data_IF_018042874805
#
_entry.id   IF_018042874805
#
_cell.length_a   1.000
_cell.length_b   1.000
_cell.length_c   1.000
_cell.angle_alpha   90.00
_cell.angle_beta   90.00
_cell.angle_gamma   90.00
#
_symmetry.space_group_name_H-M   'P 1'
#
loop_
_entity.id
_entity.type
_entity.pdbx_description
1 polymer ?
2 non-polymer ?
3 non-polymer ?
4 non-polymer ?
5 non-polymer ?
6 non-polymer ?
7 non-polymer ?
8 water ?
#
# COMPACT_ATOMS: atom_id res chain seq x y z
N UNK A 6 16.23 -6.92 39.35
CA UNK A 6 17.18 -7.56 38.43
C UNK A 6 17.02 -7.06 37.00
N UNK A 7 18.13 -7.06 36.27
CA UNK A 7 18.16 -6.34 34.99
C UNK A 7 17.31 -7.01 33.92
N UNK A 8 17.16 -8.34 33.95
CA UNK A 8 16.51 -9.06 32.85
C UNK A 8 15.58 -10.13 33.42
N UNK A 9 14.32 -10.09 32.99
CA UNK A 9 13.38 -11.16 33.31
C UNK A 9 13.45 -12.25 32.24
N UNK A 10 13.62 -13.50 32.67
CA UNK A 10 13.46 -14.62 31.76
C UNK A 10 12.09 -15.27 31.89
N UNK A 11 11.19 -14.63 32.58
CA UNK A 11 9.80 -15.02 32.66
C UNK A 11 8.91 -14.00 31.95
N UNK A 12 7.81 -14.43 31.35
CA UNK A 12 6.86 -13.48 30.75
C UNK A 12 6.32 -12.51 31.79
N UNK A 13 5.96 -11.32 31.32
CA UNK A 13 5.57 -10.20 32.16
C UNK A 13 4.19 -9.73 31.74
N UNK A 14 3.34 -9.41 32.71
CA UNK A 14 2.05 -8.80 32.44
C UNK A 14 2.05 -7.35 32.90
N UNK A 15 1.61 -6.45 32.02
CA UNK A 15 1.36 -5.06 32.38
C UNK A 15 -0.14 -4.83 32.39
N UNK A 16 -0.61 -4.01 33.33
CA UNK A 16 -2.04 -3.74 33.49
C UNK A 16 -2.18 -2.49 34.35
N UNK A 17 -3.41 -2.25 34.83
CA UNK A 17 -3.67 -1.04 35.61
C UNK A 17 -2.85 -0.99 36.90
N UNK A 18 -2.50 -2.16 37.46
CA UNK A 18 -1.70 -2.21 38.68
C UNK A 18 -0.21 -2.12 38.43
N UNK A 19 0.24 -2.33 37.19
CA UNK A 19 1.66 -2.24 36.86
C UNK A 19 1.77 -1.73 35.43
N UNK A 20 2.00 -0.43 35.27
CA UNK A 20 2.01 0.20 33.96
C UNK A 20 3.42 0.41 33.43
N UNK A 21 4.45 0.07 34.21
CA UNK A 21 5.84 0.28 33.83
C UNK A 21 6.53 -1.05 33.67
N UNK A 22 7.14 -1.28 32.50
CA UNK A 22 8.08 -2.37 32.35
C UNK A 22 9.39 -1.93 32.99
N UNK A 23 9.95 -2.74 33.88
CA UNK A 23 11.12 -2.28 34.63
C UNK A 23 12.36 -3.15 34.42
N UNK A 24 12.30 -4.11 33.51
CA UNK A 24 13.48 -4.88 33.14
C UNK A 24 13.35 -5.30 31.68
N UNK A 25 14.48 -5.61 31.06
CA UNK A 25 14.42 -6.29 29.78
C UNK A 25 13.75 -7.65 29.97
N UNK A 26 13.07 -8.12 28.94
CA UNK A 26 12.41 -9.41 28.95
C UNK A 26 13.03 -10.23 27.84
N UNK A 27 13.55 -11.42 28.18
CA UNK A 27 14.22 -12.28 27.21
C UNK A 27 13.73 -13.70 27.48
N UNK A 28 12.90 -14.23 26.58
CA UNK A 28 12.34 -15.58 26.70
C UNK A 28 12.88 -16.39 25.54
N UNK A 29 13.44 -17.57 25.85
CA UNK A 29 13.94 -18.49 24.84
C UNK A 29 13.32 -19.86 25.09
N UNK A 30 13.03 -20.62 24.03
CA UNK A 30 12.53 -21.97 24.26
C UNK A 30 12.13 -22.70 23.00
N UNK A 31 11.34 -23.75 23.20
CA UNK A 31 10.83 -24.54 22.08
C UNK A 31 9.32 -24.68 22.16
N UNK A 32 8.68 -23.78 22.89
CA UNK A 32 7.23 -23.75 23.04
C UNK A 32 6.70 -22.39 22.60
N UNK A 33 5.38 -22.27 22.67
CA UNK A 33 4.70 -21.00 22.49
C UNK A 33 5.23 -19.97 23.47
N UNK A 34 5.37 -18.72 23.00
CA UNK A 34 5.80 -17.62 23.87
C UNK A 34 4.94 -16.39 23.60
N UNK A 35 4.54 -15.70 24.67
CA UNK A 35 4.08 -14.31 24.64
C UNK A 35 4.90 -13.63 25.74
N UNK A 36 5.86 -12.79 25.35
CA UNK A 36 6.83 -12.32 26.32
C UNK A 36 6.21 -11.28 27.26
N UNK A 37 5.41 -10.37 26.73
CA UNK A 37 4.79 -9.32 27.51
C UNK A 37 3.32 -9.23 27.12
N UNK A 38 2.43 -9.27 28.10
CA UNK A 38 0.99 -9.15 27.87
C UNK A 38 0.54 -7.83 28.48
N UNK A 39 -0.18 -7.04 27.69
CA UNK A 39 -0.79 -5.79 28.17
C UNK A 39 -2.29 -6.03 28.28
N UNK A 40 -2.80 -6.05 29.52
CA UNK A 40 -4.22 -6.28 29.79
C UNK A 40 -4.86 -4.95 30.17
N UNK A 41 -5.81 -4.49 29.35
CA UNK A 41 -6.38 -3.16 29.53
C UNK A 41 -7.71 -3.16 30.25
N UNK A 42 -8.32 -4.31 30.50
CA UNK A 42 -9.77 -4.33 30.70
C UNK A 42 -10.19 -3.80 32.06
N UNK A 43 -9.33 -3.87 33.09
CA UNK A 43 -9.70 -3.36 34.40
C UNK A 43 -9.34 -1.89 34.59
N UNK A 44 -8.67 -1.27 33.61
CA UNK A 44 -8.49 0.18 33.60
C UNK A 44 -9.85 0.88 33.66
N UNK A 45 -9.98 1.85 34.59
CA UNK A 45 -11.23 2.61 34.64
C UNK A 45 -11.29 3.63 33.52
N UNK A 46 -10.17 4.27 33.18
CA UNK A 46 -10.13 5.00 31.92
C UNK A 46 -9.16 4.32 30.97
N UNK A 47 -8.50 5.10 30.13
CA UNK A 47 -7.46 4.55 29.28
C UNK A 47 -6.28 4.07 30.14
N UNK A 48 -5.46 3.20 29.56
CA UNK A 48 -4.26 2.71 30.19
C UNK A 48 -3.04 3.33 29.50
N UNK A 49 -2.11 3.86 30.29
CA UNK A 49 -0.88 4.44 29.77
C UNK A 49 0.30 3.61 30.27
N UNK A 50 1.00 2.95 29.35
CA UNK A 50 2.06 2.00 29.66
C UNK A 50 3.40 2.52 29.17
N UNK A 51 4.45 2.30 29.96
CA UNK A 51 5.79 2.71 29.54
C UNK A 51 6.71 1.51 29.56
N UNK A 52 7.49 1.34 28.48
CA UNK A 52 8.49 0.27 28.44
C UNK A 52 9.82 0.72 29.03
N UNK A 53 9.97 2.00 29.38
CA UNK A 53 11.17 2.49 30.03
C UNK A 53 12.47 2.29 29.26
N UNK A 54 12.39 2.17 27.93
CA UNK A 54 13.56 1.86 27.12
C UNK A 54 13.99 0.41 27.16
N UNK A 55 13.25 -0.46 27.82
CA UNK A 55 13.63 -1.86 27.93
C UNK A 55 13.27 -2.63 26.68
N UNK A 56 14.10 -3.61 26.35
CA UNK A 56 13.85 -4.46 25.20
C UNK A 56 13.06 -5.70 25.61
N UNK A 57 12.38 -6.28 24.63
CA UNK A 57 11.50 -7.41 24.81
C UNK A 57 11.80 -8.39 23.69
N UNK A 58 12.16 -9.63 24.03
CA UNK A 58 12.60 -10.60 23.02
C UNK A 58 11.99 -11.96 23.31
N UNK A 59 11.27 -12.50 22.33
CA UNK A 59 10.72 -13.84 22.38
C UNK A 59 11.33 -14.64 21.24
N UNK A 60 12.01 -15.74 21.56
CA UNK A 60 12.68 -16.59 20.60
C UNK A 60 12.27 -18.03 20.85
N UNK A 61 11.72 -18.69 19.83
CA UNK A 61 11.32 -20.08 20.03
C UNK A 61 11.51 -20.87 18.74
N UNK A 62 11.84 -22.15 18.90
CA UNK A 62 11.89 -23.08 17.79
C UNK A 62 10.59 -23.87 17.64
N UNK A 63 9.53 -23.45 18.30
CA UNK A 63 8.28 -24.20 18.24
C UNK A 63 7.74 -24.15 16.82
N UNK A 64 7.32 -25.30 16.29
CA UNK A 64 6.92 -25.36 14.89
C UNK A 64 5.46 -24.93 14.69
N UNK A 65 4.55 -25.55 15.42
CA UNK A 65 3.13 -25.29 15.24
C UNK A 65 2.53 -24.61 16.45
N UNK A 66 3.19 -23.56 16.94
CA UNK A 66 2.57 -22.63 17.86
C UNK A 66 3.22 -21.28 17.66
N UNK A 67 2.64 -20.27 18.31
CA UNK A 67 2.92 -18.88 18.00
C UNK A 67 4.00 -18.31 18.90
N UNK A 68 4.77 -17.37 18.35
CA UNK A 68 5.80 -16.65 19.08
C UNK A 68 5.43 -15.17 19.01
N UNK A 69 5.19 -14.57 20.17
CA UNK A 69 4.68 -13.21 20.25
C UNK A 69 5.56 -12.40 21.20
N UNK A 70 5.95 -11.20 20.76
CA UNK A 70 6.67 -10.28 21.62
C UNK A 70 5.77 -9.65 22.64
N UNK A 71 4.74 -8.94 22.15
CA UNK A 71 3.78 -8.23 22.99
C UNK A 71 2.38 -8.63 22.55
N UNK A 72 1.50 -8.92 23.51
CA UNK A 72 0.09 -9.08 23.18
C UNK A 72 -0.71 -8.04 23.95
N UNK A 73 -1.63 -7.37 23.26
CA UNK A 73 -2.48 -6.33 23.84
C UNK A 73 -3.90 -6.87 23.84
N UNK A 74 -4.48 -7.02 25.03
CA UNK A 74 -5.81 -7.60 25.18
C UNK A 74 -6.68 -6.69 26.05
N UNK A 75 -7.97 -6.99 26.08
CA UNK A 75 -8.91 -6.23 26.87
C UNK A 75 -9.84 -5.36 26.04
N UNK A 76 -10.42 -4.34 26.67
CA UNK A 76 -11.44 -3.54 26.01
C UNK A 76 -11.32 -2.05 26.32
N UNK A 77 -10.20 -1.60 26.89
CA UNK A 77 -9.97 -0.18 27.12
C UNK A 77 -8.87 0.32 26.17
N UNK A 78 -8.85 1.64 25.97
CA UNK A 78 -7.80 2.25 25.16
C UNK A 78 -6.48 2.16 25.89
N UNK A 79 -5.39 2.00 25.14
CA UNK A 79 -4.05 1.97 25.70
C UNK A 79 -3.11 2.83 24.87
N UNK A 80 -2.18 3.50 25.55
CA UNK A 80 -1.06 4.20 24.92
C UNK A 80 0.19 3.46 25.35
N UNK A 81 0.99 3.03 24.38
CA UNK A 81 2.20 2.29 24.65
C UNK A 81 3.37 3.20 24.37
N UNK A 82 4.11 3.53 25.40
CA UNK A 82 5.27 4.39 25.25
C UNK A 82 6.48 3.49 25.14
N UNK A 83 6.95 3.29 23.90
CA UNK A 83 7.96 2.30 23.55
C UNK A 83 9.26 2.94 23.05
N UNK A 84 9.45 4.23 23.28
CA UNK A 84 10.63 4.93 22.76
C UNK A 84 11.91 4.23 23.19
N UNK A 85 12.79 3.96 22.22
CA UNK A 85 14.09 3.32 22.39
C UNK A 85 13.97 1.85 22.78
N UNK A 86 12.78 1.26 22.70
CA UNK A 86 12.61 -0.16 22.98
C UNK A 86 12.56 -0.94 21.67
N UNK A 87 13.17 -2.13 21.67
CA UNK A 87 13.05 -3.06 20.56
C UNK A 87 12.26 -4.28 21.02
N UNK A 88 11.21 -4.60 20.28
CA UNK A 88 10.30 -5.67 20.61
C UNK A 88 10.49 -6.70 19.51
N UNK A 89 10.98 -7.88 19.87
CA UNK A 89 11.41 -8.88 18.89
C UNK A 89 10.66 -10.20 19.10
N UNK A 90 10.13 -10.76 18.01
CA UNK A 90 9.65 -12.14 17.99
C UNK A 90 10.41 -12.88 16.89
N UNK A 91 11.05 -14.00 17.24
CA UNK A 91 11.91 -14.67 16.28
C UNK A 91 12.07 -16.15 16.63
N UNK A 92 12.85 -16.83 15.82
CA UNK A 92 13.06 -18.26 15.90
C UNK A 92 12.38 -18.95 14.73
N UNK A 93 13.00 -20.02 14.25
CA UNK A 93 12.52 -20.71 13.07
C UNK A 93 11.38 -21.65 13.43
N UNK A 94 10.23 -21.48 12.78
CA UNK A 94 9.10 -22.35 12.96
C UNK A 94 8.10 -22.11 11.85
N UNK A 95 7.20 -23.07 11.66
CA UNK A 95 6.20 -22.94 10.59
C UNK A 95 5.21 -21.82 10.90
N UNK A 96 4.76 -21.72 12.15
CA UNK A 96 3.77 -20.73 12.52
C UNK A 96 4.41 -19.34 12.64
N UNK A 97 3.58 -18.31 12.47
CA UNK A 97 4.11 -16.96 12.30
C UNK A 97 4.72 -16.47 13.62
N UNK A 98 5.78 -15.70 13.49
CA UNK A 98 6.36 -14.94 14.60
C UNK A 98 5.84 -13.50 14.49
N UNK A 99 5.25 -12.99 15.56
CA UNK A 99 4.64 -11.67 15.52
C UNK A 99 5.20 -10.81 16.64
N UNK A 100 5.72 -9.64 16.29
CA UNK A 100 6.31 -8.78 17.31
C UNK A 100 5.24 -8.27 18.27
N UNK A 101 4.09 -7.86 17.74
CA UNK A 101 3.01 -7.43 18.62
C UNK A 101 1.66 -7.85 18.04
N UNK A 102 0.86 -8.52 18.86
CA UNK A 102 -0.49 -8.95 18.50
C UNK A 102 -1.47 -8.08 19.28
N UNK A 103 -2.48 -7.56 18.59
CA UNK A 103 -3.50 -6.75 19.24
C UNK A 103 -4.85 -7.45 19.01
N UNK A 104 -5.42 -8.00 20.08
CA UNK A 104 -6.82 -8.41 20.03
C UNK A 104 -7.69 -7.59 20.98
N UNK A 105 -7.13 -6.58 21.63
CA UNK A 105 -7.93 -5.60 22.35
C UNK A 105 -8.95 -4.94 21.44
N UNK A 106 -10.13 -4.68 21.98
CA UNK A 106 -11.13 -3.91 21.27
C UNK A 106 -10.96 -2.41 21.47
N UNK A 107 -10.08 -1.98 22.38
CA UNK A 107 -9.84 -0.56 22.55
C UNK A 107 -8.82 -0.01 21.56
N UNK A 108 -8.70 1.32 21.53
CA UNK A 108 -7.68 1.97 20.73
C UNK A 108 -6.29 1.58 21.22
N UNK A 109 -5.31 1.65 20.31
CA UNK A 109 -3.91 1.43 20.64
C UNK A 109 -3.10 2.55 19.98
N UNK A 110 -2.42 3.36 20.80
CA UNK A 110 -1.47 4.35 20.32
C UNK A 110 -0.09 3.85 20.71
N UNK A 111 0.84 3.79 19.75
CA UNK A 111 2.23 3.40 20.03
C UNK A 111 3.12 4.61 19.78
N UNK A 112 3.84 5.03 20.81
CA UNK A 112 4.81 6.10 20.68
C UNK A 112 6.21 5.48 20.62
N UNK A 113 6.88 5.62 19.47
CA UNK A 113 8.21 5.05 19.33
C UNK A 113 8.19 3.53 19.24
N UNK A 114 9.34 2.93 19.53
CA UNK A 114 9.45 1.48 19.46
C UNK A 114 10.01 0.98 18.14
N UNK A 115 10.72 -0.13 18.22
CA UNK A 115 11.25 -0.83 17.05
C UNK A 115 10.69 -2.24 17.13
N UNK A 116 9.78 -2.59 16.22
CA UNK A 116 9.15 -3.90 16.23
C UNK A 116 9.81 -4.79 15.17
N UNK A 117 10.38 -5.89 15.62
CA UNK A 117 11.20 -6.77 14.78
C UNK A 117 10.60 -8.17 14.82
N UNK A 118 10.42 -8.76 13.65
CA UNK A 118 9.99 -10.15 13.57
C UNK A 118 10.87 -10.87 12.58
N UNK A 119 11.40 -12.02 12.96
CA UNK A 119 12.27 -12.82 12.09
C UNK A 119 11.82 -14.27 12.12
N UNK A 120 11.76 -14.89 10.94
CA UNK A 120 11.44 -16.32 10.87
C UNK A 120 11.93 -16.80 9.52
N UNK A 121 13.04 -17.53 9.51
CA UNK A 121 13.56 -17.99 8.24
C UNK A 121 12.79 -19.16 7.66
N UNK A 122 11.92 -19.79 8.45
CA UNK A 122 11.19 -20.97 8.00
C UNK A 122 9.75 -20.65 7.62
N UNK A 123 9.03 -19.94 8.49
CA UNK A 123 7.68 -19.49 8.16
C UNK A 123 7.56 -17.99 8.02
N UNK A 124 6.39 -17.44 8.37
CA UNK A 124 6.11 -16.02 8.21
C UNK A 124 6.63 -15.22 9.41
N UNK A 125 6.83 -13.93 9.17
CA UNK A 125 7.12 -12.98 10.23
C UNK A 125 6.24 -11.75 10.03
N UNK A 126 5.64 -11.28 11.13
CA UNK A 126 4.71 -10.16 11.09
C UNK A 126 5.08 -9.16 12.18
N UNK A 127 5.10 -7.87 11.82
CA UNK A 127 5.41 -6.85 12.80
C UNK A 127 4.28 -6.64 13.79
N UNK A 128 3.13 -6.21 13.28
CA UNK A 128 1.97 -5.93 14.13
C UNK A 128 0.75 -6.58 13.48
N UNK A 129 0.00 -7.35 14.27
CA UNK A 129 -1.23 -7.97 13.77
C UNK A 129 -2.42 -7.38 14.52
N UNK A 130 -3.43 -6.96 13.77
CA UNK A 130 -4.66 -6.38 14.31
C UNK A 130 -5.74 -7.45 14.26
N UNK A 131 -6.12 -7.98 15.43
CA UNK A 131 -6.98 -9.15 15.47
C UNK A 131 -8.24 -8.97 16.31
N UNK A 132 -8.56 -7.76 16.74
CA UNK A 132 -9.85 -7.55 17.40
C UNK A 132 -10.98 -7.90 16.46
N UNK A 133 -11.95 -8.68 16.97
CA UNK A 133 -13.07 -9.12 16.15
C UNK A 133 -13.74 -7.94 15.44
N UNK A 134 -13.86 -6.84 16.15
CA UNK A 134 -14.62 -5.70 15.67
C UNK A 134 -13.76 -4.62 15.00
N UNK A 135 -12.45 -4.80 14.94
CA UNK A 135 -11.60 -3.79 14.36
C UNK A 135 -10.98 -2.89 15.43
N UNK A 136 -9.85 -2.28 15.09
CA UNK A 136 -9.06 -1.49 16.01
C UNK A 136 -8.76 -0.14 15.38
N UNK A 137 -8.47 0.84 16.23
CA UNK A 137 -7.75 2.04 15.83
C UNK A 137 -6.31 1.84 16.31
N UNK A 138 -5.37 1.91 15.38
CA UNK A 138 -3.95 1.75 15.69
C UNK A 138 -3.22 2.99 15.20
N UNK A 139 -2.46 3.62 16.08
CA UNK A 139 -1.66 4.78 15.70
C UNK A 139 -0.21 4.54 16.07
N UNK A 140 0.69 4.76 15.11
CA UNK A 140 2.12 4.55 15.28
C UNK A 140 2.80 5.90 15.11
N UNK A 141 3.34 6.45 16.21
CA UNK A 141 4.01 7.76 16.20
C UNK A 141 5.51 7.53 16.38
N UNK A 142 6.28 7.71 15.31
CA UNK A 142 7.72 7.54 15.42
C UNK A 142 8.18 6.11 15.59
N UNK A 143 7.41 5.16 15.09
CA UNK A 143 7.63 3.73 15.28
C UNK A 143 8.37 3.15 14.07
N UNK A 144 9.12 2.09 14.31
CA UNK A 144 9.82 1.36 13.25
C UNK A 144 9.37 -0.10 13.24
N UNK A 145 9.13 -0.64 12.04
CA UNK A 145 8.74 -2.04 11.89
C UNK A 145 9.69 -2.73 10.92
N UNK A 146 10.13 -3.94 11.28
CA UNK A 146 11.13 -4.70 10.52
C UNK A 146 10.75 -6.18 10.58
N UNK A 147 9.99 -6.63 9.58
CA UNK A 147 9.49 -8.01 9.51
C UNK A 147 10.21 -8.76 8.40
N UNK A 148 10.80 -9.92 8.74
CA UNK A 148 11.59 -10.70 7.78
C UNK A 148 11.25 -12.17 7.95
N UNK A 149 10.32 -12.65 7.13
CA UNK A 149 10.04 -14.06 7.06
C UNK A 149 10.76 -14.71 5.89
N UNK A 150 10.34 -15.93 5.58
CA UNK A 150 10.76 -16.64 4.38
C UNK A 150 10.27 -15.94 3.11
N UNK A 151 11.23 -15.48 2.29
CA UNK A 151 10.97 -14.79 1.03
C UNK A 151 10.52 -15.74 -0.09
N UNK A 152 10.77 -17.04 0.10
CA UNK A 152 10.08 -18.02 -0.75
C UNK A 152 8.57 -17.86 -0.70
N UNK A 153 8.05 -17.17 0.31
CA UNK A 153 6.63 -16.88 0.44
C UNK A 153 6.38 -15.43 0.03
N UNK A 154 5.37 -15.22 -0.82
CA UNK A 154 5.03 -13.85 -1.20
C UNK A 154 4.52 -13.05 -0.01
N UNK A 155 3.78 -13.71 0.87
CA UNK A 155 3.17 -13.10 2.05
C UNK A 155 4.03 -13.28 3.30
N UNK A 156 5.33 -13.59 3.13
CA UNK A 156 6.12 -14.06 4.25
C UNK A 156 6.54 -13.01 5.25
N UNK A 157 6.67 -11.77 4.81
CA UNK A 157 7.19 -10.67 5.63
C UNK A 157 6.12 -9.59 5.60
N UNK A 158 5.40 -9.41 6.70
CA UNK A 158 4.29 -8.46 6.76
C UNK A 158 4.51 -7.52 7.93
N UNK A 159 4.76 -6.25 7.63
CA UNK A 159 4.91 -5.25 8.68
C UNK A 159 3.62 -5.09 9.48
N UNK A 160 2.50 -4.98 8.79
CA UNK A 160 1.23 -4.74 9.46
C UNK A 160 0.19 -5.65 8.80
N UNK A 161 -0.40 -6.54 9.59
CA UNK A 161 -1.32 -7.57 9.12
C UNK A 161 -2.69 -7.28 9.70
N UNK A 162 -3.67 -7.01 8.84
CA UNK A 162 -5.03 -6.67 9.26
C UNK A 162 -6.00 -7.57 8.50
N UNK A 163 -6.24 -8.77 9.02
CA UNK A 163 -7.13 -9.71 8.35
C UNK A 163 -8.38 -9.94 9.19
N UNK A 164 -9.52 -9.98 8.50
CA UNK A 164 -10.78 -10.35 9.13
C UNK A 164 -11.23 -11.68 8.54
N UNK A 165 -11.51 -12.65 9.41
CA UNK A 165 -11.83 -13.99 8.98
C UNK A 165 -10.60 -14.84 8.68
N UNK A 166 -10.86 -16.11 8.40
CA UNK A 166 -9.82 -17.04 7.96
C UNK A 166 -10.47 -18.18 7.20
N UNK A 167 -9.64 -19.11 6.73
CA UNK A 167 -10.14 -20.22 5.90
C UNK A 167 -11.12 -21.10 6.68
N UNK A 168 -10.83 -21.34 7.97
CA UNK A 168 -11.70 -22.19 8.79
C UNK A 168 -13.07 -21.55 8.96
N UNK A 169 -13.12 -20.32 9.45
CA UNK A 169 -14.36 -19.59 9.67
C UNK A 169 -14.30 -18.29 8.91
N UNK A 170 -15.18 -18.14 7.91
CA UNK A 170 -15.34 -16.85 7.27
C UNK A 170 -15.69 -15.77 8.27
N UNK A 171 -15.50 -14.53 7.86
CA UNK A 171 -15.80 -13.41 8.72
C UNK A 171 -17.22 -12.94 8.42
N UNK A 172 -18.07 -12.97 9.44
CA UNK A 172 -19.46 -12.54 9.30
C UNK A 172 -19.60 -11.23 10.05
N UNK A 173 -19.77 -10.13 9.30
CA UNK A 173 -19.99 -8.85 9.89
C UNK A 173 -19.17 -7.78 9.22
N UNK A 174 -19.02 -6.66 9.90
CA UNK A 174 -18.31 -5.53 9.35
C UNK A 174 -17.36 -5.02 10.42
N UNK A 175 -16.19 -4.55 9.97
CA UNK A 175 -15.17 -4.07 10.88
C UNK A 175 -14.40 -2.96 10.18
N UNK A 176 -13.95 -1.99 10.96
CA UNK A 176 -13.13 -0.90 10.46
C UNK A 176 -11.83 -0.88 11.27
N UNK A 177 -10.71 -0.94 10.57
CA UNK A 177 -9.40 -0.75 11.16
C UNK A 177 -8.87 0.61 10.68
N UNK A 178 -8.62 1.51 11.62
CA UNK A 178 -8.05 2.81 11.31
C UNK A 178 -6.58 2.74 11.69
N UNK A 179 -5.70 2.77 10.69
CA UNK A 179 -4.28 2.57 10.88
C UNK A 179 -3.57 3.83 10.44
N UNK A 180 -2.81 4.44 11.36
CA UNK A 180 -2.11 5.68 11.09
C UNK A 180 -0.63 5.47 11.36
N UNK A 181 0.19 5.79 10.36
CA UNK A 181 1.64 5.85 10.51
C UNK A 181 2.01 7.31 10.45
N UNK A 182 2.50 7.84 11.57
CA UNK A 182 2.89 9.24 11.66
C UNK A 182 4.38 9.28 11.99
N UNK A 183 5.18 9.76 11.03
CA UNK A 183 6.64 9.76 11.16
C UNK A 183 7.15 8.38 11.56
N UNK A 184 6.63 7.34 10.91
CA UNK A 184 7.03 5.98 11.20
C UNK A 184 7.70 5.35 9.98
N UNK A 185 8.44 4.28 10.21
CA UNK A 185 9.31 3.68 9.19
C UNK A 185 9.08 2.18 9.13
N UNK A 186 8.59 1.70 8.00
CA UNK A 186 8.57 0.27 7.75
C UNK A 186 9.84 -0.08 6.98
N UNK A 187 10.77 -0.72 7.68
CA UNK A 187 12.04 -1.08 7.07
C UNK A 187 11.89 -2.30 6.17
N UNK A 188 11.06 -3.26 6.61
CA UNK A 188 10.80 -4.45 5.81
C UNK A 188 9.44 -5.03 6.19
N UNK A 189 8.81 -5.68 5.23
CA UNK A 189 7.47 -6.22 5.37
C UNK A 189 6.44 -5.32 4.72
N UNK A 190 5.40 -5.92 4.17
CA UNK A 190 4.32 -5.21 3.54
C UNK A 190 3.17 -4.94 4.48
N UNK A 191 2.07 -4.50 3.90
CA UNK A 191 0.84 -4.23 4.64
C UNK A 191 -0.28 -5.01 3.97
N UNK A 192 -0.99 -5.81 4.76
CA UNK A 192 -2.06 -6.64 4.24
C UNK A 192 -3.37 -6.26 4.93
N UNK A 193 -4.36 -5.95 4.11
CA UNK A 193 -5.70 -5.56 4.56
C UNK A 193 -6.61 -6.52 3.80
N UNK A 194 -7.13 -7.52 4.50
CA UNK A 194 -7.78 -8.66 3.86
C UNK A 194 -9.03 -9.03 4.65
N UNK A 195 -10.05 -9.47 3.90
CA UNK A 195 -11.22 -10.11 4.51
C UNK A 195 -11.43 -11.46 3.83
N UNK A 196 -11.58 -12.51 4.64
CA UNK A 196 -11.89 -13.84 4.17
C UNK A 196 -13.29 -14.16 4.70
N UNK A 197 -14.30 -13.99 3.86
CA UNK A 197 -15.68 -14.10 4.33
C UNK A 197 -16.22 -15.52 4.31
N UNK A 198 -15.57 -16.43 3.59
CA UNK A 198 -16.15 -17.75 3.40
C UNK A 198 -17.54 -17.62 2.84
N UNK A 199 -18.50 -18.29 3.47
CA UNK A 199 -19.90 -18.19 3.07
C UNK A 199 -20.64 -17.13 3.88
N UNK A 200 -19.93 -16.37 4.71
CA UNK A 200 -20.54 -15.31 5.49
C UNK A 200 -20.55 -13.99 4.69
N UNK A 201 -21.10 -12.94 5.29
CA UNK A 201 -21.03 -11.58 4.74
C UNK A 201 -19.93 -10.84 5.49
N UNK A 202 -18.78 -10.66 4.85
CA UNK A 202 -17.67 -10.01 5.49
C UNK A 202 -17.36 -8.66 4.87
N UNK A 203 -17.31 -7.62 5.69
CA UNK A 203 -17.07 -6.26 5.20
C UNK A 203 -15.94 -5.70 6.03
N UNK A 204 -14.86 -5.30 5.37
CA UNK A 204 -13.67 -4.82 6.07
C UNK A 204 -13.25 -3.51 5.43
N UNK A 205 -13.22 -2.43 6.21
CA UNK A 205 -12.74 -1.14 5.71
C UNK A 205 -11.48 -0.78 6.48
N UNK A 206 -10.40 -0.46 5.76
CA UNK A 206 -9.18 -0.02 6.42
C UNK A 206 -8.90 1.39 5.95
N UNK A 207 -8.82 2.32 6.88
CA UNK A 207 -8.38 3.68 6.58
C UNK A 207 -6.91 3.76 6.97
N UNK A 208 -6.05 3.73 5.97
CA UNK A 208 -4.60 3.65 6.18
C UNK A 208 -4.02 5.02 5.88
N UNK A 209 -3.53 5.69 6.92
CA UNK A 209 -3.03 7.06 6.84
C UNK A 209 -1.53 7.02 7.06
N UNK A 210 -0.77 7.36 6.03
CA UNK A 210 0.69 7.36 6.06
C UNK A 210 1.11 8.82 5.95
N UNK A 211 1.55 9.40 7.07
CA UNK A 211 1.73 10.86 7.08
C UNK A 211 2.96 11.29 7.85
N UNK A 212 3.25 12.59 7.75
CA UNK A 212 4.25 13.29 8.56
C UNK A 212 5.62 12.62 8.50
N UNK A 213 6.15 12.45 7.29
CA UNK A 213 7.51 11.96 7.13
C UNK A 213 7.69 10.47 7.25
N UNK A 214 6.62 9.70 7.05
CA UNK A 214 6.75 8.26 7.13
C UNK A 214 7.49 7.71 5.91
N UNK A 215 8.06 6.52 6.06
CA UNK A 215 8.79 5.86 4.99
C UNK A 215 8.37 4.39 4.97
N UNK A 216 8.12 3.87 3.77
CA UNK A 216 7.95 2.43 3.60
C UNK A 216 9.02 1.92 2.63
N UNK A 217 9.83 0.98 3.11
CA UNK A 217 10.78 0.36 2.18
C UNK A 217 11.92 1.27 1.79
N UNK A 218 12.57 0.88 0.70
CA UNK A 218 13.65 1.67 0.12
C UNK A 218 13.70 1.38 -1.36
N UNK A 219 14.52 2.16 -2.09
CA UNK A 219 14.65 2.01 -3.53
C UNK A 219 14.99 0.58 -3.93
N UNK A 220 15.91 -0.05 -3.21
CA UNK A 220 16.30 -1.43 -3.48
C UNK A 220 15.54 -2.43 -2.62
N UNK A 221 14.44 -2.00 -2.00
CA UNK A 221 13.68 -2.86 -1.08
C UNK A 221 12.21 -2.46 -1.12
N UNK A 222 11.56 -2.70 -2.25
CA UNK A 222 10.16 -2.34 -2.44
C UNK A 222 9.27 -3.34 -1.73
N UNK A 223 8.25 -2.84 -1.06
CA UNK A 223 7.31 -3.67 -0.32
C UNK A 223 6.03 -3.84 -1.13
N UNK A 224 5.02 -4.47 -0.53
CA UNK A 224 3.71 -4.62 -1.15
C UNK A 224 2.63 -4.21 -0.17
N UNK A 225 1.74 -3.32 -0.59
CA UNK A 225 0.51 -3.07 0.14
C UNK A 225 -0.57 -3.88 -0.55
N UNK A 226 -1.18 -4.80 0.18
CA UNK A 226 -1.96 -5.89 -0.37
C UNK A 226 -3.37 -5.83 0.19
N UNK A 227 -4.36 -5.55 -0.67
CA UNK A 227 -5.75 -5.55 -0.25
C UNK A 227 -6.49 -6.67 -0.96
N UNK A 228 -7.22 -7.48 -0.19
CA UNK A 228 -7.80 -8.68 -0.77
C UNK A 228 -9.14 -9.01 -0.13
N UNK A 229 -10.09 -9.46 -0.95
CA UNK A 229 -11.40 -9.91 -0.52
C UNK A 229 -11.67 -11.28 -1.14
N UNK A 230 -12.16 -12.23 -0.34
CA UNK A 230 -12.56 -13.51 -0.89
C UNK A 230 -13.85 -14.00 -0.22
N UNK A 231 -14.62 -14.77 -0.98
CA UNK A 231 -15.88 -15.29 -0.45
C UNK A 231 -16.31 -16.45 -1.33
N UNK A 232 -17.19 -17.30 -0.79
CA UNK A 232 -17.69 -18.41 -1.58
C UNK A 232 -19.18 -18.60 -1.35
N UNK A 233 -19.84 -19.07 -2.41
CA UNK A 233 -21.26 -19.43 -2.39
C UNK A 233 -22.18 -18.28 -2.01
N UNK A 234 -22.91 -18.49 -0.90
CA UNK A 234 -23.79 -17.47 -0.37
C UNK A 234 -23.05 -16.30 0.24
N UNK A 235 -21.75 -16.44 0.46
CA UNK A 235 -20.98 -15.39 1.10
C UNK A 235 -20.81 -14.19 0.21
N UNK A 236 -20.31 -13.12 0.82
CA UNK A 236 -20.03 -11.87 0.12
C UNK A 236 -18.86 -11.21 0.82
N UNK A 237 -18.01 -10.51 0.05
CA UNK A 237 -16.85 -9.88 0.68
C UNK A 237 -16.57 -8.51 0.06
N UNK A 238 -16.39 -7.52 0.92
CA UNK A 238 -16.01 -6.17 0.50
C UNK A 238 -14.77 -5.79 1.28
N UNK A 239 -13.67 -5.52 0.57
CA UNK A 239 -12.46 -4.99 1.21
C UNK A 239 -12.28 -3.57 0.72
N UNK A 240 -12.39 -2.61 1.63
CA UNK A 240 -12.10 -1.22 1.29
C UNK A 240 -10.74 -0.87 1.89
N UNK A 241 -9.89 -0.24 1.10
CA UNK A 241 -8.63 0.31 1.58
C UNK A 241 -8.59 1.77 1.15
N UNK A 242 -8.69 2.67 2.10
CA UNK A 242 -8.58 4.10 1.83
C UNK A 242 -7.18 4.52 2.25
N UNK A 243 -6.31 4.67 1.28
CA UNK A 243 -4.89 4.87 1.51
C UNK A 243 -4.60 6.34 1.27
N UNK A 244 -4.29 7.04 2.36
CA UNK A 244 -3.94 8.45 2.31
C UNK A 244 -2.48 8.59 2.65
N UNK A 245 -1.72 9.25 1.77
CA UNK A 245 -0.28 9.42 1.94
C UNK A 245 0.01 10.92 1.92
N UNK A 246 0.71 11.41 2.94
CA UNK A 246 0.99 12.84 2.99
C UNK A 246 2.39 13.07 3.53
N UNK A 247 3.16 13.89 2.81
CA UNK A 247 4.51 14.26 3.23
C UNK A 247 5.38 13.04 3.54
N UNK A 248 5.27 12.00 2.71
CA UNK A 248 5.87 10.71 3.05
C UNK A 248 6.51 10.10 1.81
N UNK A 249 7.13 8.94 2.00
CA UNK A 249 7.89 8.27 0.95
C UNK A 249 7.54 6.79 0.99
N UNK A 250 7.05 6.26 -0.13
CA UNK A 250 6.55 4.89 -0.22
C UNK A 250 7.25 4.17 -1.37
N UNK A 251 8.02 3.13 -1.04
CA UNK A 251 8.57 2.19 -2.01
C UNK A 251 7.74 0.91 -1.87
N UNK A 252 6.65 0.82 -2.65
CA UNK A 252 5.71 -0.27 -2.43
C UNK A 252 4.80 -0.43 -3.63
N UNK A 253 4.62 -1.68 -4.04
CA UNK A 253 3.51 -2.00 -4.92
C UNK A 253 2.18 -1.88 -4.16
N UNK A 254 1.09 -1.75 -4.91
CA UNK A 254 -0.25 -1.70 -4.35
C UNK A 254 -1.10 -2.67 -5.14
N UNK A 255 -1.61 -3.71 -4.48
CA UNK A 255 -2.36 -4.77 -5.14
C UNK A 255 -3.78 -4.81 -4.62
N UNK A 256 -4.74 -4.86 -5.53
CA UNK A 256 -6.13 -5.10 -5.17
C UNK A 256 -6.53 -6.43 -5.78
N UNK A 257 -6.73 -7.44 -4.92
CA UNK A 257 -7.07 -8.78 -5.37
C UNK A 257 -8.46 -9.16 -4.87
N UNK A 258 -9.28 -9.69 -5.76
CA UNK A 258 -10.65 -10.07 -5.44
C UNK A 258 -10.85 -11.50 -5.94
N UNK A 259 -11.27 -12.40 -5.04
CA UNK A 259 -11.25 -13.83 -5.33
C UNK A 259 -12.59 -14.44 -4.92
N UNK A 260 -13.38 -14.80 -5.92
CA UNK A 260 -14.74 -15.29 -5.72
C UNK A 260 -14.83 -16.75 -6.14
N UNK A 261 -15.46 -17.59 -5.31
CA UNK A 261 -15.83 -18.94 -5.73
C UNK A 261 -17.34 -19.08 -5.70
N UNK A 262 -17.83 -19.99 -6.55
CA UNK A 262 -19.25 -20.33 -6.62
C UNK A 262 -20.12 -19.08 -6.69
N UNK A 263 -19.66 -18.11 -7.50
CA UNK A 263 -20.38 -16.88 -7.82
C UNK A 263 -20.64 -15.96 -6.62
N UNK A 264 -19.86 -16.06 -5.55
CA UNK A 264 -19.97 -15.09 -4.47
C UNK A 264 -19.45 -13.73 -4.94
N UNK A 265 -20.14 -12.67 -4.57
CA UNK A 265 -19.73 -11.32 -4.97
C UNK A 265 -18.61 -10.87 -4.04
N UNK A 266 -17.48 -10.48 -4.61
CA UNK A 266 -16.33 -10.01 -3.87
C UNK A 266 -15.82 -8.75 -4.56
N UNK A 267 -15.52 -7.72 -3.76
CA UNK A 267 -15.05 -6.45 -4.30
C UNK A 267 -13.92 -5.93 -3.45
N UNK A 268 -12.84 -5.50 -4.09
CA UNK A 268 -11.74 -4.83 -3.40
C UNK A 268 -11.63 -3.43 -3.97
N UNK A 269 -11.92 -2.42 -3.13
CA UNK A 269 -11.93 -1.02 -3.53
C UNK A 269 -10.72 -0.32 -2.90
N UNK A 270 -9.75 0.06 -3.71
CA UNK A 270 -8.57 0.80 -3.22
C UNK A 270 -8.69 2.24 -3.69
N UNK A 271 -8.73 3.16 -2.72
CA UNK A 271 -8.84 4.59 -2.97
C UNK A 271 -7.57 5.24 -2.42
N UNK A 272 -6.71 5.72 -3.31
CA UNK A 272 -5.42 6.30 -2.94
C UNK A 272 -5.44 7.82 -3.12
N UNK A 273 -5.02 8.53 -2.09
CA UNK A 273 -4.77 9.96 -2.17
C UNK A 273 -3.34 10.21 -1.74
N UNK A 274 -2.55 10.83 -2.62
CA UNK A 274 -1.11 11.00 -2.42
C UNK A 274 -0.83 12.51 -2.51
N UNK A 275 -0.39 13.09 -1.39
CA UNK A 275 -0.19 14.53 -1.31
C UNK A 275 1.23 14.83 -0.82
N UNK A 276 1.93 15.71 -1.55
CA UNK A 276 3.32 16.09 -1.20
C UNK A 276 4.18 14.87 -0.86
N UNK A 277 4.04 13.80 -1.65
CA UNK A 277 4.71 12.55 -1.32
C UNK A 277 5.40 11.96 -2.55
N UNK A 278 6.30 11.02 -2.29
CA UNK A 278 6.95 10.24 -3.33
C UNK A 278 6.49 8.80 -3.22
N UNK A 279 5.93 8.27 -4.31
CA UNK A 279 5.53 6.87 -4.34
C UNK A 279 6.24 6.20 -5.50
N UNK A 280 7.03 5.17 -5.19
CA UNK A 280 7.68 4.35 -6.20
C UNK A 280 7.14 2.93 -6.07
N UNK A 281 6.52 2.44 -7.13
CA UNK A 281 5.89 1.14 -7.06
C UNK A 281 4.76 1.06 -8.04
N UNK A 282 4.26 -0.17 -8.23
CA UNK A 282 3.28 -0.47 -9.27
C UNK A 282 1.93 -0.80 -8.66
N UNK A 283 0.87 -0.44 -9.37
CA UNK A 283 -0.48 -0.74 -8.91
C UNK A 283 -1.07 -1.81 -9.80
N UNK A 284 -1.73 -2.80 -9.21
CA UNK A 284 -2.37 -3.87 -9.97
C UNK A 284 -3.74 -4.19 -9.43
N UNK A 285 -4.64 -4.56 -10.34
CA UNK A 285 -5.89 -5.22 -9.98
C UNK A 285 -5.85 -6.66 -10.46
N UNK A 286 -6.48 -7.57 -9.72
CA UNK A 286 -6.59 -8.96 -10.14
C UNK A 286 -7.94 -9.52 -9.69
N UNK A 287 -8.72 -10.05 -10.63
CA UNK A 287 -10.01 -10.67 -10.35
C UNK A 287 -9.93 -12.15 -10.66
N UNK A 288 -10.37 -12.97 -9.72
CA UNK A 288 -10.47 -14.42 -9.92
C UNK A 288 -11.92 -14.81 -9.70
N UNK A 289 -12.57 -15.27 -10.76
CA UNK A 289 -13.96 -15.66 -10.58
C UNK A 289 -14.91 -14.66 -11.20
N UNK A 290 -16.08 -15.17 -11.63
CA UNK A 290 -17.00 -14.38 -12.44
C UNK A 290 -17.44 -13.12 -11.72
N UNK A 291 -17.77 -13.22 -10.43
CA UNK A 291 -18.35 -12.11 -9.69
C UNK A 291 -17.34 -11.37 -8.84
N UNK A 292 -16.06 -11.51 -9.13
CA UNK A 292 -15.02 -10.73 -8.47
C UNK A 292 -14.79 -9.41 -9.21
N UNK A 293 -14.85 -8.31 -8.48
CA UNK A 293 -14.49 -7.02 -9.04
C UNK A 293 -13.43 -6.37 -8.17
N UNK A 294 -12.66 -5.44 -8.74
CA UNK A 294 -11.62 -4.72 -8.02
C UNK A 294 -11.40 -3.39 -8.72
N UNK A 295 -10.97 -2.40 -7.94
CA UNK A 295 -10.76 -1.09 -8.54
C UNK A 295 -9.67 -0.35 -7.80
N UNK A 296 -9.02 0.54 -8.53
CA UNK A 296 -7.97 1.40 -8.00
C UNK A 296 -8.33 2.83 -8.38
N UNK A 297 -8.45 3.69 -7.39
CA UNK A 297 -8.68 5.11 -7.67
C UNK A 297 -7.48 5.87 -7.13
N UNK A 298 -6.61 6.33 -8.03
CA UNK A 298 -5.33 6.93 -7.68
C UNK A 298 -5.39 8.43 -7.95
N UNK A 299 -5.16 9.22 -6.92
CA UNK A 299 -5.17 10.67 -7.05
C UNK A 299 -3.88 11.22 -6.44
N UNK A 300 -3.10 11.91 -7.28
CA UNK A 300 -1.91 12.62 -6.82
C UNK A 300 -2.20 14.11 -6.76
N UNK A 301 -1.80 14.75 -5.66
CA UNK A 301 -2.02 16.18 -5.54
C UNK A 301 -0.80 16.78 -4.87
N UNK A 302 -0.77 18.12 -4.85
CA UNK A 302 0.22 18.88 -4.10
C UNK A 302 1.64 18.41 -4.39
N UNK A 303 2.03 18.48 -5.68
CA UNK A 303 3.42 18.23 -6.10
C UNK A 303 3.91 16.83 -5.71
N UNK A 304 3.03 15.83 -5.83
CA UNK A 304 3.44 14.44 -5.61
C UNK A 304 4.10 13.85 -6.86
N UNK A 305 4.94 12.85 -6.64
CA UNK A 305 5.58 12.13 -7.74
C UNK A 305 5.28 10.63 -7.58
N UNK A 306 4.79 10.02 -8.66
CA UNK A 306 4.57 8.58 -8.76
C UNK A 306 5.47 8.02 -9.85
N UNK A 307 6.36 7.12 -9.46
CA UNK A 307 7.21 6.43 -10.43
C UNK A 307 6.79 4.96 -10.42
N UNK A 308 6.09 4.55 -11.47
CA UNK A 308 5.62 3.18 -11.51
C UNK A 308 4.63 3.00 -12.64
N UNK A 309 3.97 1.86 -12.61
CA UNK A 309 3.03 1.51 -13.67
C UNK A 309 1.76 0.95 -13.03
N UNK A 310 0.71 0.83 -13.85
CA UNK A 310 -0.56 0.30 -13.36
C UNK A 310 -1.17 -0.57 -14.45
N UNK A 311 -1.66 -1.74 -14.06
CA UNK A 311 -2.25 -2.68 -15.01
C UNK A 311 -3.16 -3.63 -14.24
N UNK A 312 -3.87 -4.47 -15.00
CA UNK A 312 -4.78 -5.46 -14.43
C UNK A 312 -6.17 -5.34 -15.02
N UNK A 313 -6.94 -6.41 -14.81
CA UNK A 313 -8.25 -6.50 -15.42
C UNK A 313 -9.34 -5.80 -14.61
N UNK A 314 -9.00 -5.25 -13.45
CA UNK A 314 -9.95 -4.46 -12.70
C UNK A 314 -10.04 -3.04 -13.25
N UNK A 315 -10.76 -2.20 -12.52
CA UNK A 315 -10.99 -0.81 -12.93
C UNK A 315 -9.93 0.09 -12.30
N UNK A 316 -9.35 0.97 -13.10
CA UNK A 316 -8.33 1.86 -12.56
C UNK A 316 -8.49 3.26 -13.12
N UNK A 317 -8.31 4.24 -12.25
CA UNK A 317 -8.45 5.64 -12.60
C UNK A 317 -7.28 6.41 -11.99
N UNK A 318 -6.68 7.31 -12.76
CA UNK A 318 -5.54 8.08 -12.28
C UNK A 318 -5.84 9.55 -12.48
N UNK A 319 -5.65 10.35 -11.43
CA UNK A 319 -5.85 11.78 -11.51
C UNK A 319 -4.63 12.48 -10.91
N UNK A 320 -4.16 13.55 -11.56
CA UNK A 320 -2.98 14.30 -11.15
C UNK A 320 -3.32 15.78 -11.06
N UNK A 321 -2.98 16.41 -9.94
CA UNK A 321 -3.18 17.85 -9.77
C UNK A 321 -1.96 18.51 -9.11
N UNK A 322 -1.91 19.85 -9.21
CA UNK A 322 -0.96 20.68 -8.45
C UNK A 322 0.50 20.30 -8.78
N UNK A 323 0.83 20.24 -10.07
CA UNK A 323 2.21 19.95 -10.45
C UNK A 323 2.70 18.58 -10.07
N UNK A 324 1.80 17.60 -9.97
CA UNK A 324 2.22 16.24 -9.71
C UNK A 324 2.81 15.64 -10.99
N UNK A 325 3.56 14.56 -10.82
CA UNK A 325 4.21 13.89 -11.94
C UNK A 325 3.94 12.40 -11.84
N UNK A 326 3.50 11.80 -12.95
CA UNK A 326 3.49 10.35 -13.07
C UNK A 326 4.57 9.96 -14.07
N UNK A 327 5.63 9.33 -13.56
CA UNK A 327 6.74 8.83 -14.36
C UNK A 327 6.48 7.37 -14.67
N UNK A 328 6.04 7.08 -15.89
CA UNK A 328 5.54 5.75 -16.24
C UNK A 328 6.71 4.82 -16.54
N UNK A 329 6.78 3.70 -15.83
CA UNK A 329 7.95 2.83 -15.94
C UNK A 329 7.70 1.59 -16.78
N UNK A 330 6.45 1.31 -17.13
CA UNK A 330 6.13 0.13 -17.90
C UNK A 330 4.73 0.29 -18.45
N UNK A 331 4.39 -0.57 -19.41
CA UNK A 331 3.08 -0.48 -20.06
C UNK A 331 1.96 -0.39 -19.04
N UNK A 332 1.13 0.64 -19.17
CA UNK A 332 0.07 0.87 -18.21
C UNK A 332 -1.27 0.97 -18.92
N UNK A 333 -2.31 0.47 -18.25
CA UNK A 333 -3.68 0.51 -18.74
C UNK A 333 -4.59 1.01 -17.63
N UNK A 334 -5.39 2.04 -17.92
CA UNK A 334 -6.37 2.58 -16.99
C UNK A 334 -7.66 2.86 -17.77
N UNK A 335 -8.75 3.00 -17.02
CA UNK A 335 -10.00 3.44 -17.63
C UNK A 335 -10.01 4.92 -17.93
N UNK A 336 -9.36 5.71 -17.08
CA UNK A 336 -9.52 7.15 -17.08
C UNK A 336 -8.24 7.76 -16.54
N UNK A 337 -7.79 8.81 -17.23
CA UNK A 337 -6.61 9.56 -16.83
C UNK A 337 -6.97 11.04 -16.89
N UNK A 338 -6.77 11.75 -15.78
CA UNK A 338 -7.05 13.18 -15.72
C UNK A 338 -5.81 13.90 -15.26
N UNK A 339 -5.46 15.00 -15.94
CA UNK A 339 -4.22 15.74 -15.69
C UNK A 339 -4.57 17.21 -15.57
N UNK A 340 -4.27 17.80 -14.42
CA UNK A 340 -4.51 19.21 -14.17
C UNK A 340 -3.23 19.84 -13.65
N UNK A 341 -2.66 20.77 -14.44
CA UNK A 341 -1.43 21.46 -14.04
C UNK A 341 -0.33 20.46 -13.68
N UNK A 342 -0.29 19.33 -14.39
CA UNK A 342 0.52 18.21 -13.96
C UNK A 342 1.16 17.57 -15.19
N UNK A 343 2.00 16.56 -14.95
CA UNK A 343 2.85 15.97 -15.99
C UNK A 343 2.72 14.45 -15.98
N UNK A 344 2.58 13.87 -17.17
CA UNK A 344 2.77 12.43 -17.37
C UNK A 344 4.01 12.24 -18.24
N UNK A 345 4.98 11.48 -17.73
CA UNK A 345 6.23 11.25 -18.44
C UNK A 345 6.17 9.83 -19.03
N UNK A 346 5.99 9.74 -20.35
CA UNK A 346 5.88 8.44 -20.99
C UNK A 346 7.08 8.17 -21.88
N UNK A 347 8.24 8.74 -21.53
CA UNK A 347 9.46 8.46 -22.29
C UNK A 347 9.78 6.98 -22.35
N UNK A 348 9.38 6.22 -21.32
CA UNK A 348 9.81 4.84 -21.20
C UNK A 348 8.70 3.82 -21.46
N UNK A 349 7.45 4.24 -21.64
CA UNK A 349 6.39 3.26 -21.77
C UNK A 349 5.10 3.88 -22.27
N UNK A 350 4.26 3.04 -22.87
CA UNK A 350 2.96 3.42 -23.38
C UNK A 350 1.91 3.42 -22.28
N UNK A 351 1.06 4.45 -22.27
CA UNK A 351 -0.12 4.47 -21.41
C UNK A 351 -1.35 4.25 -22.29
N UNK A 352 -2.15 3.26 -21.93
CA UNK A 352 -3.45 3.04 -22.55
C UNK A 352 -4.54 3.49 -21.59
N UNK A 353 -5.41 4.38 -22.04
CA UNK A 353 -6.53 4.83 -21.23
C UNK A 353 -7.77 4.90 -22.08
N UNK A 354 -8.92 4.68 -21.44
CA UNK A 354 -10.19 4.87 -22.09
C UNK A 354 -10.51 6.34 -22.31
N UNK A 355 -10.56 7.13 -21.25
CA UNK A 355 -10.77 8.56 -21.36
C UNK A 355 -9.53 9.33 -20.91
N UNK A 356 -9.46 10.59 -21.34
CA UNK A 356 -8.37 11.48 -21.00
C UNK A 356 -8.87 12.91 -20.97
N UNK A 357 -8.57 13.60 -19.87
CA UNK A 357 -8.96 14.99 -19.66
C UNK A 357 -7.73 15.74 -19.16
N UNK A 358 -7.39 16.83 -19.83
CA UNK A 358 -6.18 17.56 -19.51
C UNK A 358 -6.51 19.04 -19.37
N UNK A 359 -6.03 19.66 -18.30
CA UNK A 359 -6.19 21.10 -18.12
C UNK A 359 -4.82 21.66 -17.76
N UNK A 360 -4.21 22.42 -18.68
CA UNK A 360 -2.82 22.80 -18.56
C UNK A 360 -1.97 21.56 -18.25
N UNK A 361 -2.18 20.52 -19.03
CA UNK A 361 -1.46 19.28 -18.85
C UNK A 361 -0.17 19.25 -19.66
N UNK A 362 0.76 18.39 -19.21
CA UNK A 362 2.05 18.21 -19.86
C UNK A 362 2.30 16.73 -20.08
N UNK A 363 2.71 16.40 -21.31
CA UNK A 363 3.12 15.04 -21.68
C UNK A 363 4.59 15.06 -22.07
N UNK A 364 5.41 14.25 -21.40
CA UNK A 364 6.80 14.08 -21.81
C UNK A 364 6.89 12.81 -22.63
N UNK A 365 7.37 12.91 -23.87
CA UNK A 365 7.58 11.73 -24.69
C UNK A 365 9.06 11.63 -25.03
N UNK A 366 9.44 10.46 -25.54
CA UNK A 366 10.74 10.26 -26.18
C UNK A 366 10.41 10.15 -27.66
N UNK A 367 10.59 11.27 -28.39
CA UNK A 367 10.21 11.33 -29.80
C UNK A 367 10.94 10.31 -30.66
N UNK A 368 12.03 9.73 -30.16
CA UNK A 368 12.71 8.68 -30.90
C UNK A 368 12.17 7.29 -30.58
N UNK A 369 11.25 7.17 -29.64
CA UNK A 369 10.70 5.88 -29.22
C UNK A 369 9.35 5.64 -29.89
N UNK A 370 8.74 4.50 -29.56
CA UNK A 370 7.35 4.22 -29.91
C UNK A 370 6.48 4.12 -28.65
N UNK A 371 6.83 4.86 -27.61
CA UNK A 371 6.03 4.96 -26.40
C UNK A 371 5.04 6.10 -26.57
N UNK A 372 3.75 5.79 -26.51
CA UNK A 372 2.71 6.72 -26.90
C UNK A 372 1.61 6.78 -25.85
N UNK A 373 0.77 7.82 -25.96
CA UNK A 373 -0.45 7.93 -25.18
C UNK A 373 -1.61 7.47 -26.06
N UNK A 374 -2.16 6.29 -25.76
CA UNK A 374 -3.21 5.66 -26.56
C UNK A 374 -4.55 5.80 -25.84
N UNK A 375 -5.40 6.71 -26.31
CA UNK A 375 -6.69 6.99 -25.70
C UNK A 375 -7.76 6.37 -26.58
N UNK A 376 -8.40 5.30 -26.10
CA UNK A 376 -9.39 4.59 -26.90
C UNK A 376 -10.72 5.33 -26.98
N UNK A 377 -11.05 6.12 -25.97
CA UNK A 377 -12.29 6.87 -26.00
C UNK A 377 -12.06 8.35 -26.09
N UNK A 378 -12.83 9.13 -25.35
CA UNK A 378 -12.85 10.58 -25.51
C UNK A 378 -11.67 11.24 -24.81
N UNK A 379 -10.93 12.05 -25.56
CA UNK A 379 -9.86 12.90 -25.03
C UNK A 379 -10.30 14.34 -25.14
N UNK A 380 -10.05 15.12 -24.09
CA UNK A 380 -10.55 16.49 -24.04
C UNK A 380 -9.52 17.39 -23.34
N UNK A 381 -9.62 18.69 -23.60
CA UNK A 381 -8.80 19.66 -22.91
C UNK A 381 -7.58 20.13 -23.68
N UNK A 382 -6.51 20.47 -22.96
CA UNK A 382 -5.33 21.06 -23.58
C UNK A 382 -4.07 20.44 -23.00
N UNK A 383 -3.12 20.11 -23.88
CA UNK A 383 -1.92 19.36 -23.53
C UNK A 383 -0.72 19.93 -24.27
N UNK A 384 0.39 20.10 -23.56
CA UNK A 384 1.66 20.45 -24.19
C UNK A 384 2.58 19.23 -24.15
N UNK A 385 3.22 18.95 -25.28
CA UNK A 385 4.04 17.76 -25.47
C UNK A 385 5.50 18.17 -25.65
N UNK A 386 6.39 17.54 -24.88
CA UNK A 386 7.83 17.78 -24.92
C UNK A 386 8.59 16.49 -25.18
N UNK A 387 9.74 16.63 -25.86
CA UNK A 387 10.71 15.56 -25.99
C UNK A 387 12.10 16.19 -26.02
N UNK A 388 13.07 15.53 -25.40
CA UNK A 388 14.45 15.95 -25.61
C UNK A 388 14.84 15.75 -27.07
N UNK A 389 15.74 16.59 -27.57
CA UNK A 389 16.17 16.48 -28.94
C UNK A 389 16.81 15.13 -29.23
N UNK A 390 16.65 14.67 -30.45
CA UNK A 390 17.27 13.44 -30.91
C UNK A 390 18.32 13.75 -31.97
N UNK A 391 19.43 13.03 -31.92
CA UNK A 391 20.39 13.14 -33.02
C UNK A 391 19.81 12.62 -34.31
N UNK A 392 18.84 11.71 -34.23
CA UNK A 392 18.23 11.10 -35.40
C UNK A 392 16.92 11.81 -35.76
N UNK A 393 16.50 11.63 -37.01
CA UNK A 393 15.22 12.15 -37.44
C UNK A 393 14.08 11.44 -36.69
N UNK A 394 12.94 12.11 -36.57
CA UNK A 394 11.77 11.59 -35.86
C UNK A 394 10.88 10.87 -36.87
N UNK A 395 10.31 9.74 -36.45
CA UNK A 395 9.35 9.02 -37.27
C UNK A 395 8.05 9.82 -37.29
N UNK A 396 7.72 10.39 -38.44
CA UNK A 396 6.52 11.21 -38.59
C UNK A 396 5.25 10.38 -38.64
N UNK A 397 5.35 9.05 -38.67
CA UNK A 397 4.17 8.20 -38.69
C UNK A 397 3.82 7.65 -37.31
N UNK A 398 4.60 7.97 -36.28
CA UNK A 398 4.29 7.52 -34.92
C UNK A 398 3.24 8.44 -34.31
N UNK A 399 2.09 7.89 -33.95
CA UNK A 399 1.03 8.66 -33.29
C UNK A 399 1.36 8.74 -31.80
N UNK A 400 2.06 9.81 -31.42
CA UNK A 400 2.44 9.94 -30.02
C UNK A 400 1.24 10.19 -29.12
N UNK A 401 0.14 10.72 -29.66
CA UNK A 401 -1.15 10.68 -29.00
C UNK A 401 -2.16 10.13 -29.99
N UNK A 402 -2.86 9.08 -29.60
CA UNK A 402 -4.02 8.56 -30.32
C UNK A 402 -5.26 8.83 -29.49
N UNK A 403 -6.35 9.22 -30.15
CA UNK A 403 -7.61 9.52 -29.49
C UNK A 403 -8.74 8.70 -30.12
N UNK A 404 -9.80 8.46 -29.34
CA UNK A 404 -11.05 7.91 -29.81
C UNK A 404 -12.03 9.01 -30.16
N UNK A 405 -13.32 8.65 -30.20
CA UNK A 405 -14.22 9.67 -30.73
C UNK A 405 -14.89 10.58 -29.69
N UNK A 406 -15.51 11.61 -30.23
CA UNK A 406 -15.88 12.88 -29.62
C UNK A 406 -14.69 13.51 -28.90
N UNK A 407 -13.48 13.21 -29.37
CA UNK A 407 -12.28 13.81 -28.82
C UNK A 407 -12.16 15.27 -29.25
N UNK A 408 -11.90 16.12 -28.27
CA UNK A 408 -11.74 17.55 -28.49
C UNK A 408 -10.41 18.05 -27.96
N UNK A 409 -9.49 17.13 -27.66
CA UNK A 409 -8.18 17.47 -27.12
C UNK A 409 -7.41 18.38 -28.07
N UNK A 410 -6.85 19.46 -27.51
CA UNK A 410 -5.90 20.32 -28.22
C UNK A 410 -4.50 20.02 -27.69
N UNK A 411 -3.60 19.58 -28.58
CA UNK A 411 -2.27 19.16 -28.16
C UNK A 411 -1.23 19.80 -29.06
N UNK A 412 -0.21 20.42 -28.45
CA UNK A 412 0.82 21.13 -29.21
C UNK A 412 2.18 20.79 -28.62
N UNK A 413 3.21 21.09 -29.40
CA UNK A 413 4.58 20.91 -28.94
C UNK A 413 5.57 20.89 -30.09
N UNK A 414 6.83 21.09 -29.73
CA UNK A 414 7.89 21.07 -30.72
C UNK A 414 9.09 20.32 -30.15
N UNK A 415 9.80 19.63 -31.03
CA UNK A 415 11.00 18.91 -30.64
C UNK A 415 11.99 19.02 -31.78
N UNK A 416 13.19 18.49 -31.56
CA UNK A 416 14.28 18.59 -32.52
C UNK A 416 14.73 17.19 -32.88
N UNK A 417 14.93 16.95 -34.17
CA UNK A 417 15.36 15.65 -34.63
C UNK A 417 16.41 15.82 -35.72
N UNK A 418 17.64 15.39 -35.47
CA UNK A 418 18.72 15.74 -36.38
C UNK A 418 18.87 17.25 -36.42
N UNK A 419 18.94 17.81 -37.62
CA UNK A 419 19.04 19.25 -37.77
C UNK A 419 17.69 19.92 -37.95
N UNK A 420 16.59 19.23 -37.71
CA UNK A 420 15.27 19.76 -38.01
C UNK A 420 14.45 19.98 -36.73
N UNK A 421 13.59 20.99 -36.80
CA UNK A 421 12.53 21.19 -35.83
C UNK A 421 11.29 20.45 -36.30
N UNK A 422 10.60 19.80 -35.36
CA UNK A 422 9.35 19.09 -35.62
C UNK A 422 8.23 19.69 -34.79
N UNK A 423 7.05 19.82 -35.38
CA UNK A 423 5.87 20.36 -34.69
C UNK A 423 4.83 19.27 -34.53
N UNK A 424 4.30 19.12 -33.31
CA UNK A 424 3.21 18.17 -33.09
C UNK A 424 1.99 18.63 -33.87
N UNK A 425 1.46 17.74 -34.71
CA UNK A 425 0.42 18.13 -35.65
C UNK A 425 -0.70 17.11 -35.65
N UNK A 426 -1.95 17.58 -35.59
CA UNK A 426 -3.08 16.67 -35.67
C UNK A 426 -3.27 16.21 -37.12
N UNK A 427 -3.36 14.90 -37.30
CA UNK A 427 -3.59 14.35 -38.61
C UNK A 427 -5.08 14.22 -38.91
N UNK A 428 -5.37 13.89 -40.17
CA UNK A 428 -6.76 13.71 -40.59
C UNK A 428 -7.47 12.64 -39.77
N UNK A 429 -6.71 11.69 -39.22
CA UNK A 429 -7.28 10.64 -38.37
C UNK A 429 -7.52 11.10 -36.94
N UNK A 430 -7.23 12.36 -36.60
CA UNK A 430 -7.43 12.85 -35.26
C UNK A 430 -6.28 12.63 -34.30
N UNK A 431 -5.33 11.79 -34.67
CA UNK A 431 -4.16 11.53 -33.84
C UNK A 431 -3.10 12.62 -34.04
N UNK A 432 -2.09 12.60 -33.18
CA UNK A 432 -1.08 13.65 -33.16
C UNK A 432 0.28 13.07 -33.47
N UNK A 433 0.98 13.70 -34.42
CA UNK A 433 2.24 13.23 -34.96
C UNK A 433 3.26 14.38 -34.97
N UNK A 434 4.53 14.04 -34.88
CA UNK A 434 5.56 15.06 -35.02
C UNK A 434 5.89 15.21 -36.50
N UNK A 435 5.79 16.43 -37.01
CA UNK A 435 5.90 16.70 -38.44
C UNK A 435 7.06 17.67 -38.66
N UNK A 436 7.97 17.31 -39.57
CA UNK A 436 9.14 18.13 -39.81
C UNK A 436 8.72 19.51 -40.31
N UNK A 437 9.32 20.55 -39.73
CA UNK A 437 9.01 21.93 -40.05
C UNK A 437 10.21 22.47 -40.82
N UNK A 438 10.01 22.79 -42.09
CA UNK A 438 11.11 23.21 -42.95
C UNK A 438 11.04 24.68 -43.33
#
# INVERSE_FOLDING_TARGET
SNATDSTVSTDPVTLNTEKTTLDQDVVINGDNKITAVTIETSDSDKDLNVTFGGHDITATSTVNQDFVEGVKVSGNKNVVINATDSTITAQGEGTYVRTAMVIDSTGDVVVNGGNFVAKNEKGSATGISLEATTGNNLTLNGTTINAQGNKSYSNGSTAIFAQKGNLLQGFDGDATDNITLADSNIINGGIETIVTAGNKTGIHTVNLNIKDGSVIGAANNKQTIYASASAQGAGSATQNLNLSVADSTIYSDVLALSESENSASTTTNVNMNVARSYWEGNAYTFNSGDKAGSDLDINLSDSSVWKGKVSGAGDASVSLQNGSVWNVTGSSTVDALAVKDSTVNITKATVNTGTFASQNGTLIVDASSENTLDISGKASGDLRVYSAGSLDLINEQTAFISTGKDSTLKATGTTEGGLYQYDLTQGADGNFYFVKNTHKASNASSVIQAMAAAPANVANLQADTL
#
